data_IF_098584856199
#
_entry.id   IF_098584856199
#
_cell.length_a   1.000
_cell.length_b   1.000
_cell.length_c   1.000
_cell.angle_alpha   90.00
_cell.angle_beta   90.00
_cell.angle_gamma   90.00
#
_symmetry.space_group_name_H-M   'P 1'
#
loop_
_entity.id
_entity.type
_entity.pdbx_description
1 polymer ?
#
# COMPACT_ATOMS: atom_id res chain seq x y z
N UNK A 1 -9.15 16.53 -23.32
CA UNK A 1 -7.51 16.85 -23.65
C UNK A 1 -7.26 16.43 -22.46
N UNK A 2 -6.23 15.48 -22.44
CA UNK A 2 -5.74 15.14 -21.30
C UNK A 2 -4.56 15.46 -20.81
N UNK A 3 -4.51 16.33 -19.83
CA UNK A 3 -3.56 16.88 -18.96
C UNK A 3 -2.85 16.29 -17.64
N UNK A 4 -2.57 15.10 -17.90
CA UNK A 4 -1.68 14.15 -17.65
C UNK A 4 -0.58 15.08 -16.77
N UNK A 5 -0.69 15.66 -15.43
CA UNK A 5 0.57 16.53 -15.25
C UNK A 5 1.86 15.18 -15.00
N UNK A 6 2.99 15.29 -15.90
CA UNK A 6 3.95 14.40 -15.65
C UNK A 6 4.93 14.29 -14.46
N UNK A 7 4.18 13.53 -13.58
CA UNK A 7 4.74 13.03 -12.12
C UNK A 7 6.06 12.41 -12.37
N UNK A 8 7.28 13.38 -12.51
CA UNK A 8 8.61 13.29 -12.85
C UNK A 8 9.19 11.78 -11.63
N UNK A 9 9.25 10.66 -11.92
CA UNK A 9 9.29 9.99 -11.18
C UNK A 9 10.86 9.83 -10.41
N UNK A 10 10.54 10.66 -8.95
CA UNK A 10 11.20 11.14 -8.10
C UNK A 10 12.60 9.93 -7.42
N UNK A 11 13.39 10.41 -7.77
CA UNK A 11 14.95 9.10 -7.23
C UNK A 11 14.63 9.25 -5.86
N UNK A 12 14.73 7.97 -4.52
CA UNK A 12 14.53 7.98 -3.71
C UNK A 12 15.87 9.20 -3.10
N UNK A 13 15.97 9.83 -2.17
CA UNK A 13 17.01 10.43 -1.57
C UNK A 13 17.81 9.54 -0.94
N UNK A 14 19.20 9.37 -0.52
CA UNK A 14 19.71 8.71 0.93
C UNK A 14 18.93 8.61 2.11
N UNK A 15 19.09 7.22 3.06
CA UNK A 15 18.17 7.24 3.71
C UNK A 15 18.32 8.85 4.97
N UNK A 16 19.27 8.73 5.21
CA UNK A 16 19.20 9.90 6.29
C UNK A 16 18.57 11.53 5.69
N UNK A 17 18.46 11.64 4.33
CA UNK A 17 17.34 12.62 3.71
C UNK A 17 16.11 12.08 3.74
N UNK A 18 15.90 10.87 3.76
CA UNK A 18 14.03 9.88 3.40
C UNK A 18 13.22 11.19 3.50
N UNK A 19 12.49 11.48 2.83
CA UNK A 19 11.24 12.42 3.02
C UNK A 19 9.87 11.50 4.45
N UNK A 20 9.87 10.33 3.83
CA UNK A 20 9.23 9.21 4.63
C UNK A 20 9.71 9.98 6.54
N UNK A 21 10.83 9.49 6.37
CA UNK A 21 11.24 9.68 7.91
C UNK A 21 10.97 10.80 8.77
N UNK A 22 10.88 11.83 7.80
CA UNK A 22 10.68 13.26 8.55
C UNK A 22 8.57 13.08 9.10
N UNK A 23 8.20 12.20 8.68
CA UNK A 23 6.60 12.31 8.89
C UNK A 23 6.77 11.34 10.06
N UNK A 24 5.49 12.04 11.42
CA UNK A 24 5.55 11.31 12.19
C UNK A 24 4.69 9.93 12.15
N UNK A 25 4.83 9.35 11.01
CA UNK A 25 4.21 7.94 10.79
C UNK A 25 5.10 6.73 11.27
N UNK A 26 6.02 7.20 10.88
CA UNK A 26 7.37 6.16 11.15
C UNK A 26 8.40 6.16 12.51
N UNK A 27 8.25 4.71 13.41
CA UNK A 27 9.19 5.04 14.40
C UNK A 27 10.66 5.70 14.00
N UNK A 28 11.10 6.13 14.89
CA UNK A 28 12.31 6.90 15.03
C UNK A 28 13.45 5.88 14.99
N UNK A 29 14.38 5.82 14.12
CA UNK A 29 15.80 5.08 14.43
C UNK A 29 17.03 5.05 15.02
N UNK A 30 17.92 4.50 15.68
CA UNK A 30 19.07 4.66 15.70
C UNK A 30 20.45 4.79 14.86
N UNK A 31 21.07 5.72 15.00
CA UNK A 31 21.93 6.06 14.10
C UNK A 31 22.14 5.39 13.37
N UNK A 32 23.34 4.05 14.34
CA UNK A 32 23.59 2.80 13.45
C UNK A 32 22.78 1.83 12.77
N UNK A 33 21.56 1.72 13.16
CA UNK A 33 20.60 1.15 12.51
C UNK A 33 20.46 1.75 11.16
N UNK A 34 20.06 2.82 11.12
CA UNK A 34 20.47 3.75 9.79
C UNK A 34 21.38 3.96 9.24
N UNK A 35 22.62 3.63 9.47
CA UNK A 35 23.55 3.72 8.41
C UNK A 35 23.60 1.80 8.01
N UNK A 36 23.17 1.50 8.85
CA UNK A 36 22.96 -0.58 8.29
C UNK A 36 21.86 -0.49 7.36
N UNK A 37 21.17 0.56 7.24
CA UNK A 37 19.75 0.18 6.35
C UNK A 37 20.05 0.94 5.17
N UNK A 38 21.11 2.08 5.07
CA UNK A 38 21.70 2.93 4.09
C UNK A 38 22.72 2.28 3.34
N UNK A 39 23.45 1.33 4.51
CA UNK A 39 24.43 0.09 3.72
C UNK A 39 23.89 -0.84 2.72
N UNK A 40 22.67 -1.50 3.49
CA UNK A 40 21.41 -2.60 3.32
C UNK A 40 21.09 -2.40 1.47
N UNK A 41 21.00 -1.07 1.60
CA UNK A 41 20.36 -0.52 0.37
C UNK A 41 21.16 -0.93 -1.15
N UNK A 42 21.12 -1.75 -2.41
CA UNK A 42 21.55 -2.03 -3.24
C UNK A 42 21.41 -0.74 -4.05
N UNK A 43 19.84 -0.04 -4.05
CA UNK A 43 19.88 1.33 -4.84
C UNK A 43 18.54 1.69 -5.10
N UNK A 44 18.36 2.11 -6.01
CA UNK A 44 17.10 2.69 -6.54
C UNK A 44 16.45 1.81 -7.43
N UNK A 45 14.87 2.03 -7.89
CA UNK A 45 14.18 1.60 -9.44
C UNK A 45 13.55 2.48 -9.10
N UNK A 46 12.78 2.46 -10.53
CA UNK A 46 11.77 2.90 -11.11
C UNK A 46 10.93 2.31 -11.87
N UNK A 47 9.32 2.41 -12.07
CA UNK A 47 7.97 1.69 -12.50
C UNK A 47 7.23 2.16 -13.21
N UNK A 48 7.21 2.41 -14.46
CA UNK A 48 5.92 2.93 -15.02
C UNK A 48 4.48 2.49 -14.62
N UNK A 49 3.65 3.62 -14.98
CA UNK A 49 1.97 2.86 -14.35
C UNK A 49 2.06 1.64 -15.32
N UNK A 50 1.07 0.67 -14.87
CA UNK A 50 1.19 -0.67 -15.38
C UNK A 50 2.08 -1.40 -15.53
N UNK A 51 3.66 -1.07 -15.14
CA UNK A 51 4.84 -1.91 -14.92
C UNK A 51 4.19 -3.26 -13.85
N UNK A 52 4.48 -4.51 -13.87
CA UNK A 52 4.56 -5.14 -13.39
C UNK A 52 5.65 -5.16 -12.29
N UNK A 53 5.87 -5.10 -10.81
CA UNK A 53 7.15 -4.98 -10.11
C UNK A 53 7.23 -6.33 -9.53
N UNK A 54 6.79 -7.18 -9.31
CA UNK A 54 6.29 -8.72 -8.94
C UNK A 54 5.50 -9.69 -10.02
N UNK A 55 6.33 -10.66 -10.67
CA UNK A 55 5.81 -11.89 -10.97
C UNK A 55 5.34 -12.95 -10.15
N UNK A 56 3.67 -12.99 -10.22
CA UNK A 56 3.36 -14.12 -9.35
C UNK A 56 4.04 -15.72 -10.04
N UNK A 57 3.95 -16.60 -8.85
CA UNK A 57 5.54 -17.86 -9.43
C UNK A 57 7.14 -17.64 -10.22
N UNK A 58 7.00 -16.43 -9.73
CA UNK A 58 8.68 -16.18 -10.48
C UNK A 58 9.39 -15.62 -8.85
N UNK A 59 10.37 -16.84 -8.95
CA UNK A 59 11.76 -16.02 -7.85
C UNK A 59 12.13 -14.76 -7.70
N UNK A 60 12.25 -14.03 -6.90
CA UNK A 60 12.51 -12.75 -6.83
C UNK A 60 13.69 -12.00 -5.84
N UNK A 61 14.64 -12.57 -5.99
CA UNK A 61 15.94 -12.01 -4.85
C UNK A 61 15.86 -10.58 -4.48
N UNK A 62 14.90 -9.79 -4.80
CA UNK A 62 14.44 -8.48 -4.19
C UNK A 62 13.50 -7.80 -3.28
N UNK A 63 14.08 -7.02 -1.86
CA UNK A 63 12.47 -6.41 -1.73
C UNK A 63 12.76 -4.86 -1.93
N UNK A 64 11.67 -4.77 -1.17
CA UNK A 64 11.61 -3.36 -2.06
C UNK A 64 10.70 -2.33 -0.97
N UNK A 65 11.03 -0.90 -0.51
CA UNK A 65 10.08 0.18 -0.20
C UNK A 65 9.81 0.85 -0.83
N UNK A 66 8.53 1.17 -1.04
CA UNK A 66 7.92 2.23 -1.96
C UNK A 66 7.60 3.12 -1.06
N UNK A 67 8.67 4.17 -2.09
CA UNK A 67 8.72 5.87 -1.45
C UNK A 67 8.16 6.59 -2.66
N UNK A 68 7.04 6.37 -3.36
CA UNK A 68 6.52 7.20 -3.92
C UNK A 68 5.39 6.00 -5.32
N UNK A 69 4.12 7.15 -5.27
CA UNK A 69 3.54 6.49 -6.24
C UNK A 69 2.42 5.38 -5.57
N UNK A 70 1.92 4.52 -6.27
CA UNK A 70 0.86 3.54 -6.04
C UNK A 70 0.83 2.40 -6.84
N UNK A 71 0.83 1.15 -5.85
CA UNK A 71 1.11 -0.02 -6.56
C UNK A 71 -0.29 -0.98 -5.81
N UNK A 72 -0.42 -2.10 -6.50
CA UNK A 72 -1.00 -3.34 -5.80
C UNK A 72 -0.70 -4.83 -5.79
N UNK A 73 -0.71 -5.59 -4.58
CA UNK A 73 -0.39 -6.65 -5.01
C UNK A 73 -2.08 -7.35 -5.49
N UNK A 74 -1.73 -8.19 -5.85
CA UNK A 74 -3.08 -9.43 -6.88
C UNK A 74 -2.30 -10.72 -6.82
N UNK A 75 -3.49 -11.74 -6.67
CA UNK A 75 -3.72 -13.36 -7.28
C UNK A 75 -4.33 -13.08 -8.74
N UNK A 76 -4.13 -14.01 -9.06
CA UNK A 76 -4.46 -14.30 -10.92
C UNK A 76 -5.63 -15.62 -10.39
N UNK A 77 -6.75 -15.74 -10.85
CA UNK A 77 -7.16 -17.42 -11.15
C UNK A 77 -7.31 -17.74 -12.80
N UNK A 78 -7.48 -19.01 -13.05
CA UNK A 78 -7.09 -19.84 -14.33
C UNK A 78 -8.02 -19.25 -15.50
N UNK A 79 -8.77 -18.54 -14.90
CA UNK A 79 -9.93 -17.79 -16.07
C UNK A 79 -9.24 -15.84 -16.17
N UNK A 80 -8.08 -15.55 -15.52
CA UNK A 80 -8.01 -14.28 -15.73
C UNK A 80 -8.45 -13.36 -15.03
N UNK A 81 -9.37 -13.31 -14.31
CA UNK A 81 -9.98 -12.74 -13.12
C UNK A 81 -8.43 -12.61 -11.89
N UNK A 82 -8.71 -11.02 -11.54
CA UNK A 82 -7.75 -11.05 -10.34
C UNK A 82 -8.57 -10.58 -9.14
N UNK A 83 -7.44 -10.83 -8.31
CA UNK A 83 -8.61 -10.64 -6.61
C UNK A 83 -7.25 -9.70 -6.28
N UNK A 84 -7.65 -8.23 -6.03
CA UNK A 84 -6.45 -7.67 -5.43
C UNK A 84 -6.62 -7.65 -3.91
N UNK A 85 -5.94 -8.05 -3.26
CA UNK A 85 -4.96 -8.60 -1.65
C UNK A 85 -4.91 -7.28 -1.33
N UNK A 86 -4.24 -6.06 -1.51
CA UNK A 86 -4.05 -4.94 -0.65
C UNK A 86 -3.20 -4.11 -1.53
N UNK A 87 -3.50 -2.69 -1.46
CA UNK A 87 -2.88 -1.50 -2.40
C UNK A 87 -1.82 -1.01 -1.19
N UNK A 88 -0.69 -1.01 -2.35
CA UNK A 88 0.64 -0.71 -1.67
C UNK A 88 0.88 0.92 -1.89
N UNK A 89 1.28 1.43 -0.65
CA UNK A 89 1.11 3.24 -0.79
C UNK A 89 3.11 3.57 0.27
N UNK A 90 2.98 4.44 -0.06
CA UNK A 90 4.46 4.74 -0.12
C UNK A 90 5.10 4.65 2.00
N UNK A 91 5.83 4.04 2.17
CA UNK A 91 6.25 3.19 3.64
C UNK A 91 6.08 1.65 3.29
N UNK A 92 5.48 1.55 2.47
CA UNK A 92 5.27 -0.34 2.38
C UNK A 92 6.65 -1.04 2.26
N UNK A 93 6.82 -1.91 2.47
CA UNK A 93 7.81 -2.96 2.37
C UNK A 93 7.20 -4.39 1.46
N UNK A 94 7.83 -4.71 0.50
CA UNK A 94 7.32 -5.45 -0.56
C UNK A 94 8.24 -6.75 -0.57
N UNK A 95 7.71 -7.83 -0.71
CA UNK A 95 8.47 -9.14 -1.35
C UNK A 95 8.80 -9.86 -0.14
N UNK A 96 8.37 -9.68 1.25
CA UNK A 96 8.77 -10.69 2.33
C UNK A 96 8.05 -11.82 2.05
N UNK A 97 7.16 -12.13 1.54
CA UNK A 97 5.84 -12.95 1.37
C UNK A 97 6.33 -13.74 0.11
N UNK A 98 7.27 -14.65 0.21
CA UNK A 98 7.99 -15.39 -0.61
C UNK A 98 7.34 -16.73 -0.32
N UNK A 99 7.51 -17.89 -1.06
CA UNK A 99 7.61 -19.06 -0.90
C UNK A 99 9.25 -19.31 -1.36
N UNK A 100 9.98 -20.40 0.01
CA UNK A 100 11.18 -20.68 0.23
C UNK A 100 11.92 -20.55 -1.41
N UNK A 101 10.93 -21.43 -2.21
CA UNK A 101 11.66 -22.53 -3.20
C UNK A 101 10.94 -22.04 -4.95
N UNK A 102 9.75 -21.57 -4.22
CA UNK A 102 8.93 -21.71 -5.43
C UNK A 102 8.31 -20.23 -6.32
N UNK A 103 9.41 -19.14 -5.92
CA UNK A 103 8.95 -17.63 -6.39
C UNK A 103 7.77 -17.03 -5.62
N UNK A 104 7.21 -15.31 -6.09
CA UNK A 104 6.41 -15.04 -5.83
C UNK A 104 4.87 -15.63 -5.30
N UNK A 105 3.73 -15.66 -4.29
CA UNK A 105 2.77 -16.34 -4.24
C UNK A 105 1.68 -15.64 -4.76
N UNK A 106 2.35 -14.35 -5.56
CA UNK A 106 1.48 -12.92 -5.71
C UNK A 106 1.97 -12.13 -7.01
N UNK A 107 1.24 -11.85 -7.76
CA UNK A 107 1.69 -10.30 -8.50
C UNK A 107 1.18 -8.98 -7.83
N UNK A 108 2.55 -7.97 -7.93
CA UNK A 108 2.20 -6.80 -7.70
C UNK A 108 2.51 -5.83 -8.85
N UNK A 109 1.67 -4.63 -9.36
CA UNK A 109 1.49 -4.00 -10.33
C UNK A 109 1.69 -2.57 -9.81
N UNK A 110 2.47 -1.47 -10.46
CA UNK A 110 2.08 -0.34 -10.40
C UNK A 110 1.27 0.29 -11.22
N UNK A 111 0.00 1.11 -10.02
CA UNK A 111 -1.03 1.99 -10.91
C UNK A 111 -0.62 3.34 -11.35
N UNK A 112 0.75 3.93 -10.41
CA UNK A 112 1.12 4.69 -10.75
C UNK A 112 2.78 5.10 -11.21
N UNK A 113 3.10 6.05 -12.10
CA UNK A 113 4.90 6.01 -12.06
C UNK A 113 5.03 5.32 -10.42
N UNK A 114 5.97 4.76 -10.17
CA UNK A 114 6.39 4.48 -8.71
C UNK A 114 8.04 4.37 -8.86
N UNK A 115 8.43 5.03 -7.14
CA UNK A 115 9.56 5.37 -7.33
C UNK A 115 10.09 4.10 -6.05
N UNK A 116 11.11 3.23 -6.05
CA UNK A 116 11.89 2.11 -4.59
C UNK A 116 13.03 2.18 -4.49
N UNK A 117 13.22 1.76 -3.09
CA UNK A 117 14.42 1.76 -2.42
C UNK A 117 14.60 -0.05 -3.11
N UNK A 118 15.60 -0.44 -3.12
CA UNK A 118 15.79 -1.91 -3.38
C UNK A 118 16.74 -2.36 -2.46
N UNK A 119 16.55 -3.80 -2.42
CA UNK A 119 17.33 -4.13 -1.18
C UNK A 119 17.67 -5.82 -1.38
N UNK A 120 18.79 -6.29 -1.14
CA UNK A 120 19.22 -7.96 -1.70
C UNK A 120 18.59 -8.88 -0.58
N UNK A 121 17.44 -9.53 -0.92
CA UNK A 121 16.79 -10.37 0.13
C UNK A 121 18.13 -11.44 1.03
N UNK A 122 18.87 -11.86 0.51
CA UNK A 122 19.89 -12.63 1.09
C UNK A 122 20.80 -11.98 2.13
N UNK A 123 20.49 -10.29 2.40
CA UNK A 123 21.31 -9.56 3.47
C UNK A 123 20.13 -9.95 4.65
N UNK A 124 19.05 -10.11 4.76
CA UNK A 124 17.99 -10.34 5.67
C UNK A 124 18.82 -11.28 6.93
N UNK A 125 19.63 -12.17 6.80
CA UNK A 125 20.21 -13.04 7.93
C UNK A 125 21.26 -11.75 8.00
N UNK A 126 22.45 -11.28 7.55
CA UNK A 126 22.62 -10.36 8.33
C UNK A 126 21.75 -9.45 9.08
N UNK A 127 21.08 -8.75 8.43
CA UNK A 127 19.91 -8.13 9.58
C UNK A 127 19.80 -8.56 10.70
N UNK A 128 18.99 -9.60 10.91
CA UNK A 128 18.89 -10.60 11.63
C UNK A 128 19.46 -10.91 12.62
N UNK A 129 20.77 -10.93 12.17
CA UNK A 129 21.89 -11.45 12.91
C UNK A 129 22.48 -10.52 14.07
N UNK A 130 22.58 -8.94 13.47
CA UNK A 130 23.60 -7.83 13.93
C UNK A 130 22.59 -7.13 14.17
N UNK A 131 21.35 -7.03 13.92
CA UNK A 131 20.60 -5.56 14.20
C UNK A 131 18.78 -6.59 14.73
N UNK A 132 19.42 -7.20 15.80
CA UNK A 132 17.57 -7.88 16.19
C UNK A 132 16.36 -6.55 16.48
N UNK A 133 16.72 -5.65 16.80
CA UNK A 133 15.61 -4.66 16.65
C UNK A 133 14.92 -3.96 14.80
N UNK A 134 15.62 -4.34 13.89
CA UNK A 134 15.35 -4.34 12.47
C UNK A 134 14.57 -5.88 12.15
N UNK A 135 15.32 -6.53 12.50
CA UNK A 135 14.30 -8.25 12.41
C UNK A 135 13.18 -7.97 13.51
N UNK A 136 13.06 -7.32 14.28
CA UNK A 136 12.05 -7.36 15.05
C UNK A 136 10.80 -6.24 14.21
N UNK A 137 11.41 -5.34 13.45
CA UNK A 137 10.79 -4.20 12.46
C UNK A 137 10.17 -4.92 11.25
N UNK A 138 11.39 -5.88 10.72
CA UNK A 138 10.56 -6.29 9.48
C UNK A 138 9.66 -7.78 10.12
N UNK A 139 9.85 -8.45 11.18
CA UNK A 139 8.62 -9.68 11.69
C UNK A 139 7.22 -9.01 11.98
N UNK A 140 7.51 -7.91 12.32
CA UNK A 140 6.08 -6.48 12.63
C UNK A 140 5.45 -6.20 11.57
N UNK A 141 6.11 -5.76 10.14
CA UNK A 141 5.80 -5.43 8.92
C UNK A 141 5.19 -6.52 8.32
N UNK A 142 5.66 -7.50 8.86
CA UNK A 142 5.09 -9.13 7.84
C UNK A 142 3.72 -9.17 8.69
N UNK A 143 3.54 -9.23 9.68
CA UNK A 143 2.56 -9.81 10.59
C UNK A 143 1.10 -8.84 10.50
N UNK A 144 1.48 -7.15 10.14
CA UNK A 144 0.68 -6.15 9.70
C UNK A 144 0.50 -6.44 8.77
N UNK A 145 1.06 -6.91 7.59
CA UNK A 145 0.35 -7.71 6.03
C UNK A 145 -0.28 -8.63 6.23
N UNK A 146 -0.26 -9.80 7.25
CA UNK A 146 -1.14 -10.43 7.55
C UNK A 146 -2.26 -9.89 8.33
N UNK A 147 -2.43 -9.07 9.39
CA UNK A 147 -3.83 -8.24 9.30
C UNK A 147 -4.34 -7.40 8.72
N UNK A 148 -3.63 -7.10 7.73
CA UNK A 148 -4.43 -6.37 6.57
C UNK A 148 -5.08 -7.49 5.64
N UNK A 149 -4.88 -8.85 5.23
CA UNK A 149 -5.31 -9.52 4.76
C UNK A 149 -6.73 -10.10 5.50
N UNK A 150 -6.40 -10.33 7.01
CA UNK A 150 -7.48 -10.85 8.13
C UNK A 150 -8.88 -9.97 7.83
N UNK A 151 -8.58 -8.39 7.33
CA UNK A 151 -9.43 -7.08 7.46
C UNK A 151 -10.38 -7.28 6.15
N UNK A 152 -9.33 -7.52 5.09
CA UNK A 152 -9.76 -8.00 4.20
C UNK A 152 -10.69 -9.61 4.03
N UNK A 153 -10.31 -10.31 4.21
CA UNK A 153 -11.32 -11.63 4.20
C UNK A 153 -12.41 -11.30 5.46
N UNK A 154 -12.40 -10.91 6.20
CA UNK A 154 -13.20 -10.33 7.40
C UNK A 154 -14.85 -9.29 6.02
N UNK A 155 -14.08 -8.51 5.24
CA UNK A 155 -14.51 -7.49 4.97
C UNK A 155 -15.45 -8.25 3.29
N UNK A 156 -14.88 -9.07 2.53
CA UNK A 156 -15.19 -10.07 1.59
C UNK A 156 -16.64 -10.79 2.70
N UNK A 157 -16.47 -11.25 3.55
CA UNK A 157 -17.30 -12.55 3.99
C UNK A 157 -18.41 -11.96 4.64
N UNK A 158 -18.43 -10.30 5.23
CA UNK A 158 -19.41 -10.70 6.16
C UNK A 158 -19.99 -8.91 5.84
N UNK A 159 -19.45 -8.18 5.23
CA UNK A 159 -19.59 -6.58 4.97
C UNK A 159 -20.75 -6.85 3.57
N UNK A 160 -21.30 -6.11 4.20
CA UNK A 160 -22.09 -5.90 2.39
C UNK A 160 -21.44 -4.83 1.38
N UNK A 161 -22.40 -4.57 0.22
CA UNK A 161 -21.15 -3.76 -0.51
C UNK A 161 -21.11 -2.15 -0.22
N UNK A 162 -22.12 -1.16 0.23
CA UNK A 162 -22.15 -0.71 0.97
C UNK A 162 -20.81 -0.53 2.08
N UNK A 163 -20.72 -1.12 2.94
CA UNK A 163 -19.64 -1.37 4.64
C UNK A 163 -18.54 -1.68 3.89
N UNK A 164 -18.55 -2.73 2.42
CA UNK A 164 -16.62 -2.89 1.49
C UNK A 164 -16.37 -1.41 1.12
N UNK A 165 -17.43 -0.90 0.25
CA UNK A 165 -16.80 0.42 -0.42
C UNK A 165 -16.56 1.59 0.92
N UNK A 166 -17.02 1.70 1.63
CA UNK A 166 -17.07 2.80 3.01
C UNK A 166 -15.49 2.67 3.65
N UNK A 167 -15.27 1.09 3.79
CA UNK A 167 -13.88 0.40 4.53
C UNK A 167 -13.10 0.28 3.49
N UNK A 168 -13.17 0.43 2.41
CA UNK A 168 -11.88 0.49 1.85
C UNK A 168 -11.47 1.96 1.59
N UNK A 169 -12.47 2.82 1.20
CA UNK A 169 -12.46 4.49 1.58
C UNK A 169 -10.97 4.87 2.56
N UNK A 170 -12.27 4.50 3.62
CA UNK A 170 -11.74 4.62 5.16
C UNK A 170 -10.04 4.54 4.94
N UNK A 171 -10.48 3.36 4.67
CA UNK A 171 -8.73 2.45 5.16
C UNK A 171 -7.55 3.29 4.57
N UNK A 172 -7.85 3.45 2.83
CA UNK A 172 -6.90 4.26 1.78
C UNK A 172 -6.61 6.01 2.56
N UNK A 173 -7.82 6.90 2.75
CA UNK A 173 -7.54 7.78 3.17
C UNK A 173 -7.03 7.91 4.34
N UNK A 174 -7.20 6.79 5.67
CA UNK A 174 -6.36 7.39 7.05
C UNK A 174 -4.55 6.54 6.39
N UNK A 175 -4.61 6.06 5.61
CA UNK A 175 -3.31 5.41 5.77
C UNK A 175 -2.21 6.49 4.84
N UNK A 176 -2.79 7.48 3.58
CA UNK A 176 -2.48 8.42 3.23
C UNK A 176 -1.93 9.42 4.17
N UNK A 177 -2.93 9.46 5.03
CA UNK A 177 -3.59 11.17 5.82
C UNK A 177 -2.34 11.27 6.98
N UNK A 178 -1.93 9.58 7.25
CA UNK A 178 -0.94 9.17 8.48
C UNK A 178 0.24 9.57 8.03
N UNK A 179 0.46 9.25 6.82
CA UNK A 179 1.87 9.83 5.99
C UNK A 179 2.00 11.40 5.83
N UNK A 180 0.96 11.67 5.69
CA UNK A 180 1.24 13.15 5.66
C UNK A 180 0.93 13.79 4.12
N UNK A 181 0.08 12.81 3.91
CA UNK A 181 -0.08 13.00 2.05
C UNK A 181 -1.42 13.63 2.06
N UNK A 182 -2.35 14.21 2.64
CA UNK A 182 -3.20 14.67 2.98
C UNK A 182 -2.96 15.94 2.81
N UNK A 183 -3.38 16.70 1.51
CA UNK A 183 -3.38 18.51 1.25
C UNK A 183 -4.96 18.85 1.36
N UNK A 184 -5.06 19.70 2.19
CA UNK A 184 -6.48 20.09 2.42
C UNK A 184 -7.61 19.17 2.76
N UNK A 185 -7.42 18.59 3.31
CA UNK A 185 -8.35 17.30 3.45
C UNK A 185 -8.48 15.99 2.07
N UNK A 186 -7.89 16.33 0.96
CA UNK A 186 -8.06 15.42 -0.31
C UNK A 186 -6.36 14.52 0.22
N UNK A 187 -7.18 13.32 -0.97
CA UNK A 187 -5.41 12.45 -0.68
C UNK A 187 -5.36 12.25 -2.20
N UNK A 188 -4.20 11.56 -2.91
CA UNK A 188 -4.29 11.48 -4.42
C UNK A 188 -5.00 10.01 -4.67
N UNK A 189 -5.99 9.65 -5.16
CA UNK A 189 -6.35 8.21 -5.45
C UNK A 189 -6.71 8.20 -6.93
N UNK A 190 -5.52 7.68 -7.30
CA UNK A 190 -5.50 6.94 -8.66
C UNK A 190 -6.62 5.58 -8.94
N UNK A 191 -7.12 4.99 -8.40
CA UNK A 191 -7.42 3.46 -8.96
C UNK A 191 -8.71 3.95 -8.95
N UNK A 192 -9.17 3.19 -10.10
CA UNK A 192 -10.42 3.49 -10.82
C UNK A 192 -11.33 2.42 -10.12
N UNK A 193 -12.48 2.16 -10.75
CA UNK A 193 -13.73 1.25 -10.05
C UNK A 193 -13.75 -0.15 -10.59
N UNK A 194 -12.73 -0.23 -11.52
CA UNK A 194 -12.42 -2.23 -11.74
C UNK A 194 -11.40 -2.16 -10.43
N UNK A 195 -10.48 -1.63 -10.27
CA UNK A 195 -9.27 -2.01 -9.13
C UNK A 195 -10.27 -2.09 -7.83
N UNK A 196 -11.29 -1.14 -7.88
CA UNK A 196 -12.37 -1.27 -6.03
C UNK A 196 -13.09 -2.63 -6.67
N UNK A 197 -13.39 -2.78 -7.57
CA UNK A 197 -14.35 -4.24 -7.69
C UNK A 197 -13.49 -5.49 -7.69
N UNK A 198 -12.18 -5.34 -7.99
CA UNK A 198 -11.14 -6.38 -7.88
C UNK A 198 -10.75 -6.89 -6.18
N UNK A 199 -10.34 -5.76 -5.57
CA UNK A 199 -10.50 -5.33 -4.69
C UNK A 199 -11.37 -5.78 -3.02
N UNK A 200 -12.52 -5.59 -4.04
CA UNK A 200 -13.59 -5.94 -2.76
C UNK A 200 -14.39 -7.03 -3.34
N UNK A 201 -14.76 -8.06 -4.56
CA UNK A 201 -15.05 -8.70 -5.09
C UNK A 201 -16.46 -8.56 -5.49
N UNK A 202 -16.03 -7.76 -5.91
CA UNK A 202 -18.08 -6.82 -6.55
C UNK A 202 -17.60 -6.73 -7.81
N UNK A 203 -19.07 -6.70 -8.76
CA UNK A 203 -19.08 -6.16 -9.96
C UNK A 203 -18.83 -4.93 -10.42
N UNK A 204 -18.53 -4.30 -11.58
CA UNK A 204 -17.96 -3.29 -11.57
C UNK A 204 -19.55 -2.51 -11.98
N UNK A 205 -20.74 -2.69 -11.93
CA UNK A 205 -21.77 -1.98 -12.06
C UNK A 205 -22.52 -2.08 -10.53
N UNK A 206 -22.12 -3.04 -9.42
CA UNK A 206 -22.60 -2.64 -8.41
C UNK A 206 -21.87 -2.04 -7.78
N UNK A 207 -20.20 -1.84 -8.01
CA UNK A 207 -19.37 -0.98 -7.26
C UNK A 207 -19.76 0.58 -7.69
N UNK A 208 -20.31 0.79 -8.99
CA UNK A 208 -20.62 1.98 -9.58
C UNK A 208 -21.55 2.68 -8.45
N UNK A 209 -22.54 1.34 -8.75
CA UNK A 209 -23.79 2.18 -7.75
C UNK A 209 -23.76 2.90 -6.33
N UNK A 210 -22.81 1.80 -5.95
CA UNK A 210 -22.68 1.54 -4.45
C UNK A 210 -21.53 3.23 -4.54
N UNK A 211 -20.66 3.47 -4.80
CA UNK A 211 -19.93 4.71 -4.95
C UNK A 211 -20.89 6.08 -4.92
N UNK A 212 -21.81 6.24 -6.16
CA UNK A 212 -22.83 7.01 -6.53
C UNK A 212 -23.63 7.27 -5.13
N UNK A 213 -24.14 5.99 -4.58
CA UNK A 213 -24.75 6.42 -3.29
C UNK A 213 -24.02 6.59 -2.13
N UNK A 214 -23.22 6.44 -2.00
CA UNK A 214 -22.28 7.04 -0.93
C UNK A 214 -21.83 8.68 -1.11
N UNK A 215 -21.69 8.67 -2.29
CA UNK A 215 -21.76 10.13 -2.86
C UNK A 215 -23.09 11.22 -2.77
N UNK A 216 -24.19 10.75 -2.77
CA UNK A 216 -25.53 11.53 -2.90
C UNK A 216 -25.68 11.58 -1.14
N UNK A 217 -24.98 10.79 -0.31
CA UNK A 217 -25.61 10.86 1.20
C UNK A 217 -24.56 11.52 1.46
N UNK A 218 -23.84 12.41 0.54
CA UNK A 218 -22.36 13.40 1.19
C UNK A 218 -21.38 12.88 1.90
N UNK A 219 -21.09 11.39 1.89
CA UNK A 219 -20.01 10.84 2.62
C UNK A 219 -18.26 10.92 2.08
N UNK A 220 -18.76 10.99 1.20
CA UNK A 220 -17.44 11.08 0.00
C UNK A 220 -17.08 12.29 -1.13
N UNK A 221 -16.15 12.48 -1.45
CA UNK A 221 -16.03 13.07 -3.38
C UNK A 221 -14.43 12.82 -3.67
N UNK A 222 -15.11 12.18 -4.93
CA UNK A 222 -13.87 11.89 -6.01
C UNK A 222 -13.76 12.32 -6.85
N UNK A 223 -12.96 13.58 -7.22
CA UNK A 223 -12.87 14.43 -8.39
C UNK A 223 -11.49 14.04 -8.88
N UNK A 224 -10.88 14.20 -10.38
CA UNK A 224 -9.68 14.49 -10.76
C UNK A 224 -8.41 13.66 -10.31
N UNK A 225 -9.00 12.26 -9.86
CA UNK A 225 -8.26 11.03 -9.32
C UNK A 225 -7.80 11.58 -7.98
N UNK A 226 -8.55 12.37 -7.21
CA UNK A 226 -8.53 12.94 -5.85
C UNK A 226 -9.62 12.31 -4.77
N UNK A 227 -8.82 11.86 -3.77
CA UNK A 227 -10.44 11.56 -2.79
C UNK A 227 -10.48 12.86 -1.81
N UNK A 228 -11.77 12.60 -0.93
CA UNK A 228 -12.22 13.44 0.11
C UNK A 228 -12.97 12.74 0.80
N UNK A 229 -13.31 13.05 2.40
CA UNK A 229 -14.50 12.20 3.21
C UNK A 229 -14.75 13.56 3.63
N UNK A 230 -16.18 13.50 3.42
CA UNK A 230 -16.90 14.67 3.78
C UNK A 230 -17.84 14.28 5.34
N UNK A 231 -17.75 12.90 5.52
CA UNK A 231 -18.32 12.66 7.08
C UNK A 231 -17.64 11.52 7.36
N UNK A 232 -16.51 11.96 7.97
CA UNK A 232 -15.93 10.36 8.28
C UNK A 232 -16.68 9.76 9.51
N UNK A 233 -17.01 10.56 10.14
CA UNK A 233 -17.98 9.78 11.77
C UNK A 233 -19.05 8.46 10.84
N UNK A 234 -19.43 8.93 9.98
CA UNK A 234 -20.79 8.43 9.16
C UNK A 234 -20.23 7.26 8.75
N UNK A 235 -18.78 7.33 8.09
CA UNK A 235 -18.33 6.09 7.12
C UNK A 235 -17.81 5.16 8.29
N UNK A 236 -17.16 6.23 9.54
CA UNK A 236 -16.56 5.22 10.23
C UNK A 236 -17.70 4.09 10.88
N UNK A 237 -19.12 4.48 11.21
CA UNK A 237 -19.82 3.81 11.67
C UNK A 237 -20.76 2.69 10.63
N UNK A 238 -20.34 3.18 8.96
CA UNK A 238 -20.88 2.25 7.90
C UNK A 238 -20.16 1.10 7.88
N UNK A 239 -18.54 1.63 7.96
CA UNK A 239 -17.63 0.88 7.65
C UNK A 239 -17.39 -0.31 8.57
N UNK A 240 -18.37 -0.47 9.91
CA UNK A 240 -17.61 -0.74 10.97
C UNK A 240 -16.24 -0.57 11.25
N UNK A 241 -15.48 0.36 11.19
CA UNK A 241 -14.24 0.79 11.35
C UNK A 241 -13.81 1.32 12.49
N UNK A 242 -12.70 0.16 13.31
CA UNK A 242 -12.56 0.07 14.42
C UNK A 242 -10.77 0.33 14.37
N UNK A 243 -10.47 1.28 13.39
CA UNK A 243 -9.03 1.23 14.10
C UNK A 243 -8.13 2.22 14.61
N UNK A 244 -7.75 1.20 15.56
CA UNK A 244 -6.46 1.53 16.42
C UNK A 244 -5.50 1.51 15.88
N UNK A 245 -4.72 2.28 15.36
CA UNK A 245 -3.64 2.61 14.08
C UNK A 245 -2.37 2.31 15.41
N UNK A 246 -1.31 1.84 15.25
CA UNK A 246 -0.33 1.69 15.54
C UNK A 246 0.14 3.54 15.95
N UNK A 247 0.68 3.46 16.56
CA UNK A 247 1.12 5.33 17.06
C UNK A 247 2.85 5.52 16.05
N UNK A 248 3.31 4.31 15.55
CA UNK A 248 4.34 4.34 14.48
C UNK A 248 4.74 2.89 13.56
N UNK A 249 4.68 3.27 12.32
CA UNK A 249 5.62 2.27 11.82
C UNK A 249 6.32 1.87 11.66
N UNK A 250 7.16 0.83 11.48
CA UNK A 250 8.73 0.60 11.04
C UNK A 250 9.01 0.92 9.61
N UNK A 251 10.08 1.76 9.06
CA UNK A 251 10.34 1.99 7.64
C UNK A 251 11.64 1.05 7.44
N UNK A 252 11.77 0.54 6.61
CA UNK A 252 13.26 -0.11 6.41
C UNK A 252 13.09 0.63 4.61
#
# INVERSE_FOLDING_TARGET
>A
MNNSVPTTAICPPACRACGLRKTGAFSPIAVEELDFIEAFRSGTTTASAGATLLHEQKPNGKLFTLYAGWAFRYKTMSDGRRQILNFLLPGDFIGLQQKFADGSMHGIEAITDCSLCVFPREGLWELYRNHPSLGYDITWLAAREEGIVDDHLLTAGRRNATERVAMLLMHLYRRLDRVGMAENGWIDFPINQQHIADALGLSLVHTNKTLRRLRQLGLHEIEDGRLRLLNTRALERIADYYDTPPAQVPLL
#
